data_IF_362283068393
#
_entry.id   IF_362283068393
#
_cell.length_a   1.000
_cell.length_b   1.000
_cell.length_c   1.000
_cell.angle_alpha   90.00
_cell.angle_beta   90.00
_cell.angle_gamma   90.00
#
_symmetry.space_group_name_H-M   'P 1'
#
loop_
_entity.id
_entity.type
_entity.pdbx_description
1 polymer ?
#
# COMPACT_ATOMS: atom_id res chain seq x y z
N UNK A 1 -5.27 -14.00 9.67
CA UNK A 1 -4.38 -13.22 8.20
C UNK A 1 -2.95 -13.90 8.39
N UNK A 2 -3.49 -15.28 7.85
CA UNK A 2 -2.37 -16.28 7.46
C UNK A 2 -2.39 -16.47 5.59
N UNK A 3 -2.98 -15.66 5.29
CA UNK A 3 -3.27 -15.61 3.55
C UNK A 3 -1.83 -15.65 3.11
N UNK A 4 -0.81 -14.67 3.24
CA UNK A 4 0.25 -14.04 2.73
C UNK A 4 1.47 -15.63 3.07
N UNK A 5 1.51 -16.53 4.22
CA UNK A 5 2.31 -17.34 3.98
C UNK A 5 1.47 -18.73 3.32
N UNK A 6 0.30 -19.18 3.49
CA UNK A 6 -0.25 -20.07 2.60
C UNK A 6 -0.30 -20.08 1.11
N UNK A 7 -0.52 -18.60 0.13
CA UNK A 7 -0.43 -18.56 -1.11
C UNK A 7 0.96 -19.28 -2.24
N UNK A 8 1.37 -19.61 -2.75
CA UNK A 8 1.98 -19.85 -3.93
C UNK A 8 2.05 -18.72 -4.39
N UNK A 9 3.21 -18.39 -4.12
CA UNK A 9 4.24 -17.54 -5.14
C UNK A 9 4.69 -17.90 -6.23
N UNK A 10 4.70 -17.75 -7.56
CA UNK A 10 5.65 -18.16 -8.75
C UNK A 10 6.66 -16.97 -8.55
N UNK A 11 7.94 -17.39 -9.03
CA UNK A 11 8.90 -16.88 -8.68
C UNK A 11 9.09 -15.88 -9.36
N UNK A 12 8.58 -15.76 -10.78
CA UNK A 12 8.54 -15.01 -12.00
C UNK A 12 7.43 -13.96 -11.82
N UNK A 13 6.20 -13.97 -11.21
CA UNK A 13 5.32 -13.27 -11.41
C UNK A 13 4.85 -12.43 -9.85
N UNK A 14 4.47 -11.00 -9.95
CA UNK A 14 4.28 -10.57 -8.78
C UNK A 14 2.58 -10.81 -8.64
N UNK A 15 2.01 -11.61 -7.89
CA UNK A 15 0.92 -12.37 -7.91
C UNK A 15 -0.21 -11.11 -7.03
N UNK A 16 0.44 -10.77 -5.98
CA UNK A 16 -0.04 -10.19 -4.89
C UNK A 16 1.19 -8.80 -4.12
N UNK A 17 0.49 -7.65 -3.68
CA UNK A 17 1.93 -7.30 -3.52
C UNK A 17 2.49 -6.93 -1.87
N UNK A 18 2.35 -8.13 -1.66
CA UNK A 18 3.54 -8.92 -0.34
C UNK A 18 4.77 -9.72 -1.19
N UNK A 19 4.15 -9.88 -2.72
CA UNK A 19 5.53 -10.74 -2.86
C UNK A 19 6.46 -9.70 -3.96
N UNK A 20 6.29 -8.55 -3.69
CA UNK A 20 7.06 -7.44 -3.83
C UNK A 20 8.98 -7.25 -3.42
N UNK A 21 9.96 -6.97 -4.30
CA UNK A 21 10.97 -7.12 -3.60
C UNK A 21 11.73 -6.37 -2.39
N UNK A 22 10.53 -5.30 -1.95
CA UNK A 22 10.75 -4.56 -0.87
C UNK A 22 10.76 -5.77 0.87
N UNK A 23 9.66 -6.95 0.20
CA UNK A 23 9.06 -7.72 1.05
C UNK A 23 10.00 -8.70 0.85
N UNK A 24 10.57 -9.63 -0.22
CA UNK A 24 11.62 -10.06 0.12
C UNK A 24 12.68 -9.88 0.21
N UNK A 25 13.35 -8.61 0.17
CA UNK A 25 14.55 -8.32 0.90
C UNK A 25 14.16 -8.45 2.27
N UNK A 26 13.06 -7.71 2.79
CA UNK A 26 12.94 -7.47 4.82
C UNK A 26 12.30 -9.01 4.67
N UNK A 27 12.44 -9.88 4.59
CA UNK A 27 12.30 -11.89 4.80
C UNK A 27 14.00 -12.15 4.84
N UNK A 28 14.60 -11.95 4.01
CA UNK A 28 15.99 -12.03 4.02
C UNK A 28 16.67 -11.74 4.73
N UNK A 29 16.33 -10.15 5.35
CA UNK A 29 17.23 -9.10 6.45
C UNK A 29 16.71 -9.95 7.64
N UNK A 30 15.60 -10.13 7.62
CA UNK A 30 15.28 -10.39 9.46
C UNK A 30 14.83 -12.09 9.52
N UNK A 31 15.08 -13.40 8.90
CA UNK A 31 14.54 -14.56 8.91
C UNK A 31 13.70 -14.77 10.22
N UNK A 32 13.95 -14.40 11.40
CA UNK A 32 13.51 -14.71 12.22
C UNK A 32 12.16 -14.24 12.68
N UNK A 33 11.99 -13.17 12.28
CA UNK A 33 10.48 -12.06 12.10
C UNK A 33 9.71 -12.97 10.82
N UNK A 34 10.09 -13.39 10.03
CA UNK A 34 9.59 -13.85 9.06
C UNK A 34 9.00 -15.03 8.91
N UNK A 35 9.65 -15.70 9.93
CA UNK A 35 9.12 -17.34 9.96
C UNK A 35 7.79 -17.31 10.82
N UNK A 36 7.13 -16.18 11.80
CA UNK A 36 5.75 -15.91 12.56
C UNK A 36 4.83 -15.30 11.69
N UNK A 37 4.23 -15.97 10.97
CA UNK A 37 2.92 -15.90 9.85
C UNK A 37 2.11 -15.13 10.42
N UNK A 38 1.93 -14.55 11.57
CA UNK A 38 0.79 -14.02 12.52
C UNK A 38 0.70 -12.33 12.17
N UNK A 39 2.30 -11.73 12.12
CA UNK A 39 2.51 -10.65 11.58
C UNK A 39 1.97 -10.04 10.48
N UNK A 40 1.23 -8.59 10.73
CA UNK A 40 0.83 -8.17 9.45
C UNK A 40 1.08 -6.89 8.53
N UNK A 41 1.41 -7.57 7.29
CA UNK A 41 2.07 -6.59 5.94
C UNK A 41 1.10 -5.28 5.74
N UNK A 42 1.28 -4.27 5.91
CA UNK A 42 0.35 -3.29 5.70
C UNK A 42 0.85 -2.67 4.31
N UNK A 43 0.06 -1.93 3.30
CA UNK A 43 0.43 -1.13 2.68
C UNK A 43 0.07 0.28 2.88
N UNK A 44 0.62 1.35 2.68
CA UNK A 44 0.99 2.58 2.51
C UNK A 44 1.23 3.37 1.53
N UNK A 45 -0.52 3.90 0.85
CA UNK A 45 -0.48 4.40 -0.29
C UNK A 45 -0.41 5.97 -0.29
N UNK A 46 -0.30 6.75 -1.11
CA UNK A 46 -0.82 8.10 -0.98
C UNK A 46 -0.73 8.56 -2.06
N UNK A 47 -1.98 9.73 -2.58
CA UNK A 47 -2.08 10.13 -4.02
C UNK A 47 -2.56 11.57 -3.73
N UNK A 48 -2.12 12.17 -4.34
CA UNK A 48 -2.36 13.64 -4.59
C UNK A 48 -3.47 14.52 -4.88
N UNK A 49 -4.78 14.80 -4.75
CA UNK A 49 -5.80 14.93 -4.90
C UNK A 49 -6.11 16.63 -4.74
N UNK A 50 -6.58 17.60 -6.04
CA UNK A 50 -6.84 19.14 -5.55
C UNK A 50 -8.26 19.16 -5.96
N UNK A 51 -9.07 19.28 -5.09
CA UNK A 51 -10.81 19.37 -5.04
C UNK A 51 -11.12 20.90 -5.53
N UNK A 52 -10.55 21.27 -5.98
CA UNK A 52 -10.80 23.24 -6.08
C UNK A 52 -10.56 23.22 -8.05
N UNK A 53 -9.73 22.33 -8.46
CA UNK A 53 -9.52 22.44 -9.64
C UNK A 53 -9.04 23.65 -10.35
N UNK A 54 -9.12 24.23 -11.74
CA UNK A 54 -8.13 25.44 -12.10
C UNK A 54 -8.90 26.54 -11.81
N UNK A 55 -9.69 26.88 -10.79
CA UNK A 55 -10.60 28.01 -10.80
C UNK A 55 -10.56 28.43 -9.09
N UNK A 56 -10.02 27.66 -8.10
CA UNK A 56 -9.61 28.04 -7.22
C UNK A 56 -8.50 28.11 -6.45
N UNK A 57 -7.97 28.46 -5.10
CA UNK A 57 -6.83 28.19 -4.57
C UNK A 57 -6.45 26.69 -4.04
N UNK A 58 -5.06 26.40 -4.67
CA UNK A 58 -5.09 25.36 -5.68
C UNK A 58 -3.77 24.85 -4.29
N UNK A 59 -4.91 23.94 -3.75
CA UNK A 59 -3.64 23.34 -2.28
C UNK A 59 -3.88 22.06 -2.66
N UNK A 60 -3.15 20.81 -2.63
CA UNK A 60 -3.02 19.79 -2.95
C UNK A 60 -3.56 19.13 -1.21
N UNK A 61 -4.58 17.97 -1.45
CA UNK A 61 -4.70 17.02 -0.34
C UNK A 61 -3.63 15.39 -0.42
N UNK A 62 -3.43 14.86 0.13
CA UNK A 62 -2.85 13.81 0.31
C UNK A 62 -3.43 13.04 1.30
N UNK A 63 -4.52 12.10 0.89
CA UNK A 63 -5.23 11.09 1.73
C UNK A 63 -3.57 9.86 2.16
N UNK A 64 -3.73 9.07 2.80
CA UNK A 64 -3.18 8.29 3.37
C UNK A 64 -3.86 7.12 3.72
N UNK A 65 -3.91 6.53 2.73
CA UNK A 65 -4.80 5.03 2.59
C UNK A 65 -3.54 3.78 3.12
N UNK A 66 -4.40 3.13 4.39
CA UNK A 66 -3.39 1.79 4.95
C UNK A 66 -4.60 0.79 4.38
N UNK A 67 -3.62 -0.73 4.08
CA UNK A 67 -4.24 -1.88 3.14
C UNK A 67 -3.54 -2.64 4.19
N UNK A 68 -3.86 -3.89 3.87
CA UNK A 68 -3.52 -5.07 4.51
C UNK A 68 -3.13 -6.12 3.46
N UNK A 69 -1.88 -6.17 3.19
CA UNK A 69 -1.72 -7.13 2.75
C UNK A 69 -1.62 -8.92 2.59
N UNK A 70 -2.39 -9.09 4.12
CA UNK A 70 -2.53 -10.13 4.54
C UNK A 70 -3.89 -11.19 4.01
N UNK A 71 -4.36 -9.96 3.49
CA UNK A 71 -5.76 -10.52 2.76
C UNK A 71 -5.30 -11.36 1.04
N UNK A 72 -6.38 -11.94 0.67
CA UNK A 72 -6.69 -12.74 -1.01
C UNK A 72 -6.60 -11.09 -1.94
N UNK A 73 -5.80 -11.29 -3.13
CA UNK A 73 -5.82 -10.51 -4.10
C UNK A 73 -6.73 -9.43 -3.94
N UNK A 74 -8.21 -9.99 -4.38
CA UNK A 74 -9.14 -10.08 -4.62
C UNK A 74 -9.34 -9.09 -3.49
N UNK A 75 -9.53 -9.23 -2.00
CA UNK A 75 -10.02 -8.55 -0.79
C UNK A 75 -8.84 -6.74 -0.78
N UNK A 76 -7.44 -7.49 -0.87
CA UNK A 76 -6.57 -6.76 -0.15
C UNK A 76 -6.60 -5.51 -1.05
N UNK A 77 -7.01 -5.03 -1.85
CA UNK A 77 -6.83 -3.78 -3.06
C UNK A 77 -8.53 -3.49 -2.51
N UNK A 78 -9.54 -4.02 -2.30
CA UNK A 78 -11.02 -3.84 -2.03
C UNK A 78 -11.47 -2.01 -1.55
N UNK A 79 -12.23 -1.76 -1.59
CA UNK A 79 -12.67 -0.13 -1.03
C UNK A 79 -12.58 -0.88 0.63
N UNK A 80 -13.56 -1.50 0.66
CA UNK A 80 -13.61 -1.96 1.93
C UNK A 80 -12.89 -2.25 3.37
N UNK A 81 -11.15 -2.67 2.68
CA UNK A 81 -10.15 -2.83 3.45
C UNK A 81 -9.25 -1.83 2.95
N UNK A 82 -9.66 -0.70 2.77
CA UNK A 82 -8.91 0.42 2.91
C UNK A 82 -9.53 1.57 3.48
N UNK A 83 -8.12 1.97 4.62
CA UNK A 83 -8.45 2.77 5.44
C UNK A 83 -7.57 3.97 5.43
N UNK A 84 -8.78 5.30 5.26
CA UNK A 84 -8.47 6.42 5.20
C UNK A 84 -7.47 6.75 6.67
N UNK A 85 -6.31 6.81 6.54
CA UNK A 85 -5.71 7.04 8.41
C UNK A 85 -5.22 8.58 8.52
N UNK A 86 -5.12 9.40 7.49
CA UNK A 86 -4.69 10.73 7.61
C UNK A 86 -4.93 11.50 6.39
N UNK A 87 -5.20 12.63 6.91
CA UNK A 87 -5.39 13.76 5.29
C UNK A 87 -3.99 14.67 5.32
N UNK A 88 -2.95 14.56 4.85
CA UNK A 88 -1.94 15.52 4.76
C UNK A 88 -2.41 17.17 4.03
N UNK A 89 -2.09 17.81 4.31
CA UNK A 89 -2.62 19.72 3.45
C UNK A 89 -0.83 19.36 2.85
N UNK A 90 -0.90 19.61 1.48
CA UNK A 90 0.36 19.42 0.75
C UNK A 90 0.78 21.30 0.58
N UNK A 91 1.96 21.81 0.64
CA UNK A 91 2.25 22.68 0.25
C UNK A 91 2.33 23.34 -1.19
N UNK A 92 2.34 22.50 -2.43
CA UNK A 92 2.12 23.13 -3.50
C UNK A 92 1.50 21.49 -4.16
N UNK A 93 1.15 22.36 -5.75
CA UNK A 93 0.42 20.98 -6.30
C UNK A 93 0.99 20.01 -6.64
N UNK A 94 0.51 18.53 -6.59
CA UNK A 94 1.26 17.53 -7.18
C UNK A 94 1.89 17.68 -8.62
N UNK A 95 3.15 17.54 -8.80
CA UNK A 95 3.86 18.03 -10.28
C UNK A 95 3.48 16.93 -11.01
N UNK A 96 2.49 16.86 -12.20
CA UNK A 96 2.24 15.46 -12.95
C UNK A 96 3.68 15.52 -13.80
N UNK A 97 4.39 14.45 -13.62
CA UNK A 97 5.19 14.29 -14.05
C UNK A 97 5.17 13.51 -15.89
N UNK A 98 5.16 14.40 -16.47
CA UNK A 98 4.78 14.47 -18.12
C UNK A 98 5.52 13.66 -18.65
#
# INVERSE_FOLDING_TARGET
MTWHANHQTKEESMCHPSDIEAWRHYHRTYPNFAAESHYVRLGLCMDGFAPYGQYGRTYSYWPVILTSYNLPPEMCMSYEYMFLTMVIHGLANPVVST
#
